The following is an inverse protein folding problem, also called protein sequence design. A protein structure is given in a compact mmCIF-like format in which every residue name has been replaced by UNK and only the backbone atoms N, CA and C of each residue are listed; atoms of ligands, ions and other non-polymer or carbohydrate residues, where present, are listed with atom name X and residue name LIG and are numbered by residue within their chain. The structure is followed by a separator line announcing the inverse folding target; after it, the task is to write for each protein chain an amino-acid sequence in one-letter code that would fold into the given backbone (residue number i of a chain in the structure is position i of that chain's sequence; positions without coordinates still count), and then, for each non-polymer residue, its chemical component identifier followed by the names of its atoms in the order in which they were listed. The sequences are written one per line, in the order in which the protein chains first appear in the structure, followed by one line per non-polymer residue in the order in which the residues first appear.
data_IF_050213504315
#
_entry.id   IF_050213504315
#
_cell.length_a   1.000
_cell.length_b   1.000
_cell.length_c   1.000
_cell.angle_alpha   90.00
_cell.angle_beta   90.00
_cell.angle_gamma   90.00
#
_symmetry.space_group_name_H-M   'P 1'
#
loop_
_entity.id
_entity.type
_entity.pdbx_description
1 polymer ?
#
# COMPACT_ATOMS: atom_id res chain seq x y z
N UNK A 1 -8.52 -2.91 11.95
CA UNK A 1 -8.33 -1.02 11.80
C UNK A 1 -7.44 -0.64 10.67
N UNK A 2 -7.14 0.32 10.23
CA UNK A 2 -6.02 0.26 8.99
C UNK A 2 -4.68 0.61 10.11
N UNK A 3 -3.57 0.34 9.80
CA UNK A 3 -1.85 1.21 9.76
C UNK A 3 -1.43 1.68 9.20
N UNK A 4 -1.77 3.49 9.22
CA UNK A 4 -0.92 4.23 8.34
C UNK A 4 0.56 4.40 8.79
N UNK A 5 1.09 4.25 7.03
CA UNK A 5 3.00 3.96 7.36
C UNK A 5 3.64 4.95 6.66
N UNK A 6 2.38 5.96 6.07
CA UNK A 6 3.93 6.85 5.11
C UNK A 6 2.19 7.71 5.00
N UNK A 7 2.70 9.47 4.42
CA UNK A 7 1.94 10.26 4.33
C UNK A 7 2.41 11.02 2.89
N UNK A 8 1.53 11.34 1.94
CA UNK A 8 2.65 12.03 0.46
C UNK A 8 1.61 12.44 -0.14
N UNK A 9 1.89 13.69 -0.64
CA UNK A 9 1.07 14.92 -1.69
C UNK A 9 -0.33 14.67 -0.66
N UNK A 10 -0.81 14.46 0.24
CA UNK A 10 -1.99 15.00 0.91
C UNK A 10 -2.47 13.63 1.14
N UNK A 11 -2.23 12.47 0.67
CA UNK A 11 -2.53 10.80 0.69
C UNK A 11 -1.53 10.07 2.08
N UNK A 12 -2.85 8.96 2.08
CA UNK A 12 -2.45 8.45 3.37
C UNK A 12 -2.02 6.90 2.62
N UNK A 13 -0.95 6.07 3.05
CA UNK A 13 -0.60 5.18 2.76
C UNK A 13 -0.29 4.38 3.84
N UNK A 14 -1.37 3.37 3.83
CA UNK A 14 -1.61 2.11 4.76
C UNK A 14 -2.06 0.93 4.63
N UNK A 15 -1.95 -0.17 4.94
CA UNK A 15 -2.81 -1.61 5.17
C UNK A 15 -3.89 -2.12 6.59
N UNK A 16 -4.64 -2.58 6.00
CA UNK A 16 -5.41 -2.91 7.25
C UNK A 16 -4.72 -4.29 8.21
N UNK A 17 -5.14 -3.98 9.56
CA UNK A 17 -4.42 -4.90 10.62
C UNK A 17 -5.06 -6.26 10.40
N UNK A 18 -6.02 -6.31 9.72
CA UNK A 18 -7.33 -7.72 10.29
C UNK A 18 -7.29 -8.14 8.55
N UNK A 19 -6.04 -8.44 7.98
CA UNK A 19 -6.36 -9.37 6.83
C UNK A 19 -6.65 -10.50 6.87
N UNK A 20 -7.52 -10.99 5.82
CA UNK A 20 -7.75 -12.47 6.44
C UNK A 20 -7.08 -13.22 5.98
N UNK A 21 -7.66 -14.71 6.20
CA UNK A 21 -6.62 -15.88 5.52
C UNK A 21 -7.32 -16.46 4.94
N UNK A 22 -6.23 -16.48 3.57
CA UNK A 22 -4.45 -16.94 3.70
C UNK A 22 -4.70 -15.45 3.50
N UNK A 23 -3.39 -14.90 4.48
CA UNK A 23 -2.58 -14.14 3.95
C UNK A 23 -2.64 -13.53 2.64
N UNK A 24 -2.77 -12.30 2.02
CA UNK A 24 -2.11 -11.57 0.39
C UNK A 24 -1.23 -11.14 0.68
N UNK A 25 -0.39 -11.19 -0.65
CA UNK A 25 1.00 -10.78 -0.76
C UNK A 25 0.79 -9.70 -0.29
N UNK A 26 2.14 -8.94 0.01
CA UNK A 26 2.42 -7.39 0.25
C UNK A 26 1.53 -6.66 -0.43
N UNK A 27 0.65 -6.04 0.30
CA UNK A 27 0.15 -4.41 -0.69
C UNK A 27 -0.47 -2.99 0.29
N UNK A 28 -0.67 -2.04 0.13
CA UNK A 28 -1.41 -1.27 0.41
C UNK A 28 -2.15 -0.41 -0.01
N UNK A 29 -2.97 0.64 0.53
CA UNK A 29 -3.75 1.05 -0.03
C UNK A 29 -3.65 2.46 0.56
N UNK A 30 -4.15 3.24 -0.35
CA UNK A 30 -4.22 5.11 -0.80
C UNK A 30 -5.28 5.86 -0.97
N UNK A 31 -5.44 6.79 0.20
CA UNK A 31 -6.47 7.02 -0.11
C UNK A 31 -6.47 9.07 0.22
N UNK A 32 -6.86 9.70 0.18
CA UNK A 32 -6.83 11.36 0.11
C UNK A 32 -7.51 11.31 1.68
N UNK A 33 -6.37 11.80 2.32
CA UNK A 33 -6.83 11.82 3.61
C UNK A 33 -6.81 10.80 4.70
N UNK A 34 -8.09 10.76 5.35
CA UNK A 34 -7.84 9.32 6.37
C UNK A 34 -8.31 7.98 5.57
N UNK A 35 -7.91 6.79 6.30
CA UNK A 35 -8.36 4.98 5.14
C UNK A 35 -9.18 5.33 5.08
N UNK A 36 -9.97 4.94 4.20
CA UNK A 36 -10.97 4.35 3.40
C UNK A 36 -11.17 2.69 2.85
N UNK A 37 -12.59 1.94 2.99
CA UNK A 37 -12.96 1.15 2.71
C UNK A 37 -12.36 0.80 1.02
N UNK A 38 -12.47 -0.03 0.18
CA UNK A 38 -11.95 0.18 -0.90
C UNK A 38 -11.18 1.03 -1.79
N UNK A 39 -10.49 1.60 -1.09
CA UNK A 39 -9.37 2.31 -1.62
C UNK A 39 -8.23 2.10 -3.01
N UNK A 40 -7.37 2.75 -3.48
CA UNK A 40 -6.85 2.26 -4.27
C UNK A 40 -5.44 1.61 -3.79
N UNK A 41 -5.95 0.35 -4.44
CA UNK A 41 -4.68 -0.87 -4.45
C UNK A 41 -3.53 -1.02 -4.81
N UNK A 42 -2.36 -1.09 -4.43
CA UNK A 42 -0.95 -1.36 -4.66
C UNK A 42 -0.26 -2.18 -4.41
N UNK A 43 0.17 -3.10 -5.18
CA UNK A 43 1.11 -4.43 -5.06
C UNK A 43 2.38 -4.41 -4.84
N UNK A 44 3.14 -4.61 -3.69
CA UNK A 44 4.36 -4.16 -3.20
C UNK A 44 5.49 -5.63 -4.29
N UNK A 45 5.59 -5.45 -5.28
CA UNK A 45 6.53 -6.54 -6.10
C UNK A 45 8.01 -6.29 -5.62
N UNK A 46 8.58 -7.50 -6.31
CA UNK A 46 10.01 -7.04 -5.82
C UNK A 46 10.50 -6.60 -6.72
N UNK A 47 10.08 -6.16 -7.84
CA UNK A 47 10.54 -4.45 -8.75
C UNK A 47 10.02 -3.26 -8.34
N UNK A 48 9.13 -2.99 -7.40
CA UNK A 48 8.75 -2.25 -6.62
C UNK A 48 7.28 -2.21 -7.44
N UNK A 49 6.22 -0.86 -6.31
CA UNK A 49 4.81 -0.87 -6.62
C UNK A 49 4.41 -0.82 -7.99
N UNK A 50 3.01 -2.11 -7.89
CA UNK A 50 2.22 -1.82 -8.82
C UNK A 50 0.76 -1.86 -8.51
N UNK A 51 0.09 -0.98 -9.45
CA UNK A 51 -1.55 -1.22 -9.33
C UNK A 51 -1.98 -2.11 -9.69
N UNK A 52 -2.72 -2.47 -8.25
CA UNK A 52 -4.14 -3.53 -8.64
C UNK A 52 -5.44 -2.61 -9.61
N UNK A 53 -5.50 -1.68 -8.47
CA UNK A 53 -6.90 -0.88 -9.04
C UNK A 53 -6.97 0.42 -8.45
N UNK A 54 -7.29 1.88 -9.16
CA UNK A 54 -7.59 2.73 -8.81
C UNK A 54 -9.15 3.15 -8.13
N UNK A 55 -9.42 2.57 -6.98
CA UNK A 55 -10.99 2.65 -6.81
C UNK A 55 -11.08 4.29 -6.10
N UNK A 56 -10.11 4.80 -5.84
CA UNK A 56 -10.04 5.90 -5.27
C UNK A 56 -9.87 7.28 -6.13
N UNK A 57 -10.22 7.12 -7.22
CA UNK A 57 -9.28 7.60 -8.34
C UNK A 57 -9.09 9.13 -8.38
N UNK A 58 -7.68 8.48 -7.88
CA UNK A 58 -6.31 9.34 -7.89
C UNK A 58 -5.53 9.77 -8.85
N UNK A 59 -5.83 11.10 -9.59
CA UNK A 59 -5.16 11.55 -11.12
C UNK A 59 -4.01 11.02 -11.06
N UNK A 60 -4.18 10.74 -12.46
CA UNK A 60 -2.51 9.85 -12.79
C UNK A 60 -1.83 10.79 -12.45
N UNK A 61 -1.63 11.64 -12.82
CA UNK A 61 0.02 12.66 -12.25
C UNK A 61 0.44 12.15 -10.77
N UNK A 62 -0.95 12.20 -10.33
CA UNK A 62 -0.75 11.96 -8.22
C UNK A 62 -0.10 10.55 -8.67
N UNK A 63 -0.60 9.83 -9.29
CA UNK A 63 -0.69 7.86 -8.99
C UNK A 63 0.69 7.81 -8.65
N UNK A 64 1.31 8.21 -10.34
CA UNK A 64 2.24 8.01 -10.45
C UNK A 64 3.86 8.13 -9.78
N UNK A 65 3.66 9.33 -9.20
CA UNK A 65 3.99 9.42 -7.73
C UNK A 65 4.64 9.14 -7.11
N UNK A 66 3.04 8.56 -7.08
CA UNK A 66 2.35 7.59 -5.64
C UNK A 66 3.55 6.67 -5.86
N UNK A 67 3.42 5.90 -6.78
CA UNK A 67 3.77 4.41 -7.30
C UNK A 67 5.57 4.52 -7.06
N UNK A 68 6.04 5.54 -8.00
CA UNK A 68 7.38 5.87 -7.39
C UNK A 68 7.81 5.96 -6.05
N UNK A 69 7.24 6.70 -5.25
CA UNK A 69 7.05 7.07 -3.59
C UNK A 69 7.36 5.68 -2.95
N UNK A 70 6.26 4.47 -3.16
CA UNK A 70 6.48 3.62 -2.51
C UNK A 70 7.15 2.96 -2.97
N UNK A 71 7.58 2.87 -4.31
CA UNK A 71 8.55 2.36 -4.59
C UNK A 71 9.90 2.30 -3.96
N UNK A 72 10.24 3.59 -3.53
CA UNK A 72 11.45 4.20 -3.32
C UNK A 72 11.56 3.93 -1.53
N UNK A 73 10.39 3.30 -0.77
CA UNK A 73 10.21 3.25 0.36
C UNK A 73 9.54 1.95 1.06
N UNK A 74 10.00 0.56 -0.12
CA UNK A 74 9.42 -0.63 -0.22
C UNK A 74 9.95 -1.24 1.14
N UNK A 75 11.23 -0.90 1.11
CA UNK A 75 12.02 -1.48 2.73
C UNK A 75 11.37 -1.44 4.50
N UNK A 76 10.66 0.49 4.19
CA UNK A 76 9.90 0.89 5.03
C UNK A 76 8.30 -0.19 5.03
N UNK A 77 7.91 -0.60 4.41
CA UNK A 77 6.56 -0.75 3.90
C UNK A 77 6.79 -1.96 4.43
N UNK A 78 7.78 -3.51 3.76
CA UNK A 78 8.28 -4.67 4.32
C UNK A 78 8.19 -4.59 5.46
N UNK A 79 8.96 -3.84 5.97
CA UNK A 79 9.14 -4.04 7.56
C UNK A 79 8.28 -3.68 8.60
N UNK A 80 7.33 -3.20 8.26
CA UNK A 80 6.07 -2.87 8.66
C UNK A 80 5.23 -3.90 8.92
N UNK A 81 4.68 -4.49 7.69
CA UNK A 81 4.21 -5.71 7.11
C UNK A 81 4.57 -6.87 8.00
N UNK A 82 6.26 -7.21 8.05
CA UNK A 82 6.63 -8.23 9.15
C UNK A 82 6.35 -7.95 10.56
N UNK A 83 6.60 -6.83 10.89
CA UNK A 83 6.13 -6.31 12.26
C UNK A 83 4.82 -7.04 13.00
N UNK A 84 4.09 -6.78 11.97
CA UNK A 84 2.24 -6.97 11.61
C UNK A 84 2.15 -8.57 11.78
N UNK A 85 2.40 -9.13 10.57
CA UNK A 85 2.06 -10.28 10.31
C UNK A 85 3.35 -11.72 10.40
N UNK A 86 4.44 -11.25 10.87
CA UNK A 86 5.19 -12.06 10.82
C UNK A 86 5.95 -13.05 9.87
N UNK A 87 5.19 -12.97 8.60
CA UNK A 87 5.53 -13.13 7.26
C UNK A 87 5.24 -12.16 5.80
N UNK A 88 5.75 -12.35 4.65
CA UNK A 88 5.21 -11.34 3.95
C UNK A 88 5.62 -12.46 2.25
N UNK A 89 4.72 -12.38 1.61
CA UNK A 89 4.82 -12.64 0.00
C UNK A 89 5.03 -11.95 -0.91
N UNK A 90 5.65 -11.43 -1.57
CA UNK A 90 5.39 -10.62 -3.15
C UNK A 90 4.76 -10.88 -4.03
N UNK A 91 4.40 -10.26 -4.67
CA UNK A 91 3.19 -10.77 -5.80
C UNK A 91 4.23 -10.24 -7.08
N UNK A 92 3.96 -11.12 -7.70
CA UNK A 92 5.04 -11.50 -9.16
C UNK A 92 4.50 -10.56 -10.09
#
# INVERSE_FOLDING_TARGET
MPKALLDYLGYTIYFWLNEGTPLEPVHVHVSKGKPMPNATKIWLTKEGARLEHNNSNIPQKDLKELLDFITENKLTVLGRWMDRFGEATQKR
#
